data_IF_845277646617
#
_entry.id   IF_845277646617
#
_cell.length_a   1.000
_cell.length_b   1.000
_cell.length_c   1.000
_cell.angle_alpha   90.00
_cell.angle_beta   90.00
_cell.angle_gamma   90.00
#
_symmetry.space_group_name_H-M   'P 1'
#
loop_
_entity.id
_entity.type
_entity.pdbx_description
1 polymer ?
#
# COMPACT_ATOMS: atom_id res chain seq x y z
N UNK A 1 -13.79 -11.16 -21.50
CA UNK A 1 -12.30 -11.05 -21.34
C UNK A 1 -12.30 -11.70 -20.08
N UNK A 2 -11.99 -12.77 -19.15
CA UNK A 2 -12.03 -12.60 -17.55
C UNK A 2 -10.10 -12.50 -17.54
N UNK A 3 -10.20 -11.25 -17.18
CA UNK A 3 -8.91 -10.94 -16.60
C UNK A 3 -8.32 -12.14 -15.46
N UNK A 4 -7.72 -13.43 -15.75
CA UNK A 4 -7.22 -13.97 -14.64
C UNK A 4 -6.37 -13.51 -13.44
N UNK A 5 -6.61 -12.99 -12.96
CA UNK A 5 -5.33 -12.33 -11.80
C UNK A 5 -5.26 -13.21 -10.82
N UNK A 6 -3.69 -13.73 -10.86
CA UNK A 6 -3.56 -14.48 -9.51
C UNK A 6 -3.29 -14.13 -8.34
N UNK A 7 -3.31 -14.67 -7.39
CA UNK A 7 -3.46 -14.24 -6.20
C UNK A 7 -2.46 -13.23 -6.08
N UNK A 8 -1.37 -13.05 -6.45
CA UNK A 8 -0.18 -12.17 -6.19
C UNK A 8 -0.66 -10.80 -6.51
N UNK A 9 -1.10 -10.63 -7.36
CA UNK A 9 -1.63 -9.66 -8.64
C UNK A 9 -2.90 -9.13 -7.91
N UNK A 10 -2.89 -9.90 -7.46
CA UNK A 10 -5.17 -9.58 -6.95
C UNK A 10 -4.34 -8.71 -5.36
N UNK A 11 -3.73 -9.60 -4.54
CA UNK A 11 -3.13 -8.87 -3.20
C UNK A 11 -2.45 -7.50 -3.39
N UNK A 12 -1.50 -7.60 -4.77
CA UNK A 12 -0.78 -6.70 -4.65
C UNK A 12 -1.81 -5.19 -4.97
N UNK A 13 -2.87 -5.18 -5.73
CA UNK A 13 -3.92 -4.53 -5.63
C UNK A 13 -4.45 -3.99 -4.86
N UNK A 14 -4.66 -4.81 -3.82
CA UNK A 14 -5.24 -4.70 -2.78
C UNK A 14 -4.71 -3.80 -1.87
N UNK A 15 -3.26 -4.15 -1.55
CA UNK A 15 -2.53 -3.59 -0.72
C UNK A 15 -2.18 -2.17 -1.48
N UNK A 16 -1.88 -1.64 -2.88
CA UNK A 16 -1.46 -0.76 -3.76
C UNK A 16 -3.01 0.35 -2.98
N UNK A 17 -4.12 -0.14 -3.02
CA UNK A 17 -5.16 0.83 -2.86
C UNK A 17 -4.90 1.24 -1.30
N UNK A 18 -5.12 0.54 -0.40
CA UNK A 18 -5.08 0.12 0.75
C UNK A 18 -4.30 0.99 1.15
N UNK A 19 -2.98 1.23 0.53
CA UNK A 19 -2.14 2.06 1.59
C UNK A 19 -2.14 3.55 0.57
N UNK A 20 -2.90 3.52 -0.72
CA UNK A 20 -3.22 5.32 -1.24
C UNK A 20 -3.72 5.95 -0.55
N UNK A 21 -5.36 5.44 -0.45
CA UNK A 21 -6.12 5.33 0.59
C UNK A 21 -6.05 5.88 1.60
N UNK A 22 -4.83 4.96 2.88
CA UNK A 22 -4.84 5.97 3.81
C UNK A 22 -3.85 7.10 3.89
N UNK A 23 -2.99 6.82 2.15
CA UNK A 23 -2.40 8.38 2.56
C UNK A 23 -3.34 9.47 2.24
N UNK A 24 -3.66 9.47 1.47
CA UNK A 24 -5.01 10.03 0.98
C UNK A 24 -5.69 11.06 2.19
N UNK A 25 -6.12 9.46 3.07
CA UNK A 25 -6.55 10.95 4.97
C UNK A 25 -5.77 10.79 5.68
N UNK A 26 -4.45 10.51 5.43
CA UNK A 26 -3.17 11.62 6.18
C UNK A 26 -2.72 12.62 5.95
N UNK A 27 -3.40 13.10 4.47
CA UNK A 27 -2.85 14.12 4.25
C UNK A 27 -1.28 13.72 3.94
N UNK A 28 -0.91 12.77 3.20
CA UNK A 28 0.13 11.96 2.49
C UNK A 28 1.46 11.79 3.71
N UNK A 29 0.92 11.96 4.96
CA UNK A 29 1.84 11.36 6.10
C UNK A 29 1.80 9.61 6.19
N UNK A 30 3.28 9.56 5.96
CA UNK A 30 3.83 8.21 5.83
C UNK A 30 3.30 7.48 7.70
N UNK A 31 4.01 8.49 8.56
CA UNK A 31 4.17 8.28 9.83
C UNK A 31 2.90 8.01 10.30
N UNK A 32 1.84 8.60 10.04
CA UNK A 32 0.27 8.67 10.44
C UNK A 32 -0.32 7.60 9.55
N UNK A 33 -0.23 7.68 8.16
CA UNK A 33 -0.85 6.08 7.86
C UNK A 33 0.16 4.76 8.58
N UNK A 34 0.86 4.38 8.93
CA UNK A 34 1.74 3.36 9.13
C UNK A 34 0.95 3.24 10.91
N UNK A 35 0.60 3.49 11.40
CA UNK A 35 -0.08 4.14 13.07
C UNK A 35 -1.65 3.74 12.10
N UNK A 36 -1.85 4.02 11.22
CA UNK A 36 -3.30 3.95 10.86
C UNK A 36 -3.53 2.41 10.38
N UNK A 37 -2.29 2.22 9.41
CA UNK A 37 -2.21 0.32 9.20
C UNK A 37 -1.90 -0.73 10.18
N UNK A 38 -1.72 -0.21 11.12
CA UNK A 38 -1.57 -0.98 12.21
C UNK A 38 0.51 -1.18 12.10
N UNK A 39 1.17 -1.27 11.26
CA UNK A 39 2.52 -0.72 10.65
C UNK A 39 3.72 -0.22 11.45
N UNK A 40 4.83 -0.66 11.44
CA UNK A 40 5.68 0.45 11.41
C UNK A 40 6.32 1.46 10.29
N UNK A 41 6.72 2.14 10.22
CA UNK A 41 6.94 3.53 8.40
C UNK A 41 8.02 2.89 7.96
N UNK A 42 9.29 1.60 8.52
CA UNK A 42 10.19 1.57 7.98
C UNK A 42 9.60 0.37 6.87
N UNK A 43 8.79 -0.55 7.62
CA UNK A 43 7.88 -2.07 6.54
C UNK A 43 7.01 -1.49 5.85
N UNK A 44 6.04 -0.17 5.78
CA UNK A 44 5.20 0.75 5.08
C UNK A 44 5.96 1.11 3.84
N UNK A 45 7.18 1.80 3.81
CA UNK A 45 8.40 2.02 3.02
C UNK A 45 8.47 1.04 1.70
N UNK A 46 9.03 -0.45 2.64
CA UNK A 46 9.62 -1.21 1.99
C UNK A 46 8.96 -1.91 1.34
N UNK A 47 7.12 -1.98 1.65
CA UNK A 47 5.90 -2.30 0.94
C UNK A 47 5.78 -1.25 -0.09
N UNK A 48 5.56 -0.30 -0.01
CA UNK A 48 5.50 0.87 -0.98
C UNK A 48 6.44 0.91 -2.16
N UNK A 49 7.43 0.37 -1.93
CA UNK A 49 9.10 0.10 -3.34
C UNK A 49 8.74 -0.67 -3.64
N UNK A 50 8.06 -2.31 -2.90
CA UNK A 50 7.97 -3.55 -3.30
C UNK A 50 6.68 -3.47 -4.54
N UNK A 51 5.58 -3.01 -3.82
CA UNK A 51 4.52 -2.36 -4.95
C UNK A 51 4.35 -1.19 -6.06
N UNK A 52 5.65 -0.25 -5.84
CA UNK A 52 5.78 0.28 -7.36
C UNK A 52 5.18 2.04 -6.81
N UNK A 53 4.93 1.64 -5.65
CA UNK A 53 4.52 3.27 -5.00
C UNK A 53 5.58 4.27 -4.66
N UNK A 54 6.47 4.14 -4.05
CA UNK A 54 7.49 5.20 -4.21
C UNK A 54 8.95 4.45 -4.40
N UNK A 55 9.74 5.47 -5.43
CA UNK A 55 11.01 5.65 -5.81
C UNK A 55 12.01 5.90 -4.73
#
# INVERSE_FOLDING_TARGET
>A
MVVHQNLREATEAFQRQMITRTLEQNSRSWAASARALETDVANLHRLAKRLGLKG
#
